data_IF_778134538593
#
_entry.id   IF_778134538593
#
_cell.length_a   1.000
_cell.length_b   1.000
_cell.length_c   1.000
_cell.angle_alpha   90.00
_cell.angle_beta   90.00
_cell.angle_gamma   90.00
#
_symmetry.space_group_name_H-M   'P 1'
#
loop_
_entity.id
_entity.type
_entity.pdbx_description
1 polymer ?
#
# COMPACT_ATOMS: atom_id res chain seq x y z
N UNK A 1 -7.77 4.33 10.91
CA UNK A 1 -6.55 3.10 11.14
C UNK A 1 -5.98 2.67 9.27
N UNK A 2 -5.33 3.61 9.10
CA UNK A 2 -4.38 3.10 7.78
C UNK A 2 -4.24 1.74 7.96
N UNK A 3 -4.55 1.11 7.01
CA UNK A 3 -4.49 -0.34 6.82
C UNK A 3 -3.73 -0.54 5.48
N UNK A 4 -3.61 0.78 5.08
CA UNK A 4 -2.66 1.27 3.34
C UNK A 4 -1.48 1.31 3.96
N UNK A 5 -0.33 1.41 2.74
CA UNK A 5 1.12 1.68 2.48
C UNK A 5 0.97 2.75 3.39
N UNK A 6 1.98 3.49 3.85
CA UNK A 6 2.29 4.97 4.00
C UNK A 6 2.47 5.63 3.04
N UNK A 7 1.72 6.09 2.41
CA UNK A 7 1.96 6.54 1.06
C UNK A 7 2.64 8.31 1.25
N UNK A 8 3.10 8.94 2.39
CA UNK A 8 3.93 10.01 2.77
C UNK A 8 4.45 9.83 3.76
N UNK A 9 6.26 10.29 4.14
CA UNK A 9 6.50 10.72 5.33
C UNK A 9 7.44 12.18 5.04
N UNK A 10 7.32 12.78 6.31
CA UNK A 10 7.74 13.82 6.04
C UNK A 10 9.08 14.35 6.44
N UNK A 11 9.85 15.02 6.67
CA UNK A 11 11.16 15.39 7.35
C UNK A 11 11.89 14.27 6.85
N UNK A 12 12.38 13.53 5.94
CA UNK A 12 12.91 12.20 5.66
C UNK A 12 14.31 12.45 5.19
N UNK A 13 15.39 11.85 5.40
CA UNK A 13 16.28 11.41 4.77
C UNK A 13 16.21 10.16 4.17
N UNK A 14 16.56 10.08 2.99
CA UNK A 14 16.72 8.78 2.26
C UNK A 14 17.57 8.43 1.91
N UNK A 15 18.31 7.54 1.43
CA UNK A 15 19.46 6.92 0.71
C UNK A 15 18.80 5.84 -0.48
N UNK A 16 19.27 6.17 -1.45
CA UNK A 16 19.36 5.03 -2.40
C UNK A 16 20.32 4.58 -3.01
N UNK A 17 20.67 2.91 -3.34
CA UNK A 17 21.91 2.82 -4.13
C UNK A 17 21.75 1.82 -4.88
N UNK A 18 22.13 1.70 -6.26
CA UNK A 18 22.06 0.89 -7.28
C UNK A 18 23.02 0.10 -7.39
N UNK A 19 23.73 -1.13 -7.21
CA UNK A 19 24.75 -1.93 -7.93
C UNK A 19 24.37 -2.95 -8.87
N UNK A 20 24.88 -2.64 -9.58
CA UNK A 20 23.85 -4.08 -10.98
C UNK A 20 22.57 -3.63 -10.85
N UNK A 21 22.16 -5.20 -11.08
CA UNK A 21 20.90 -5.41 -10.86
C UNK A 21 20.18 -5.19 -9.40
N UNK A 22 21.08 -4.74 -8.68
CA UNK A 22 20.43 -5.28 -7.20
C UNK A 22 20.50 -3.61 -7.08
N UNK A 23 19.37 -3.05 -5.91
CA UNK A 23 18.91 -1.52 -5.66
C UNK A 23 18.41 -1.69 -4.23
N UNK A 24 19.52 -1.15 -3.29
CA UNK A 24 19.23 -0.85 -2.18
C UNK A 24 18.54 -0.06 -1.08
N UNK A 25 18.06 0.43 -0.42
CA UNK A 25 17.08 1.99 -0.21
C UNK A 25 16.91 1.62 1.30
N UNK A 26 16.91 2.83 2.26
CA UNK A 26 16.90 3.03 3.10
C UNK A 26 16.17 4.81 3.38
N UNK A 27 15.19 4.72 4.59
CA UNK A 27 15.22 6.40 4.94
C UNK A 27 14.64 6.17 6.68
N UNK A 28 14.96 7.35 7.01
CA UNK A 28 14.73 8.20 8.43
C UNK A 28 13.51 9.16 8.17
N UNK A 29 12.31 9.06 8.61
CA UNK A 29 11.26 10.43 8.68
C UNK A 29 11.83 11.01 10.44
N UNK A 30 11.37 12.24 10.73
CA UNK A 30 11.55 12.79 11.76
C UNK A 30 10.43 12.74 12.46
N UNK A 31 9.52 12.94 11.67
CA UNK A 31 8.24 12.65 11.50
C UNK A 31 7.58 14.03 11.48
N UNK A 32 6.37 14.83 11.59
CA UNK A 32 5.42 16.02 10.78
C UNK A 32 5.01 16.50 11.95
N UNK A 33 4.66 16.07 13.04
CA UNK A 33 4.08 16.37 14.37
C UNK A 33 2.72 16.66 14.12
N UNK A 34 2.15 15.74 13.88
CA UNK A 34 0.47 15.74 14.45
C UNK A 34 -0.04 16.83 15.18
N UNK A 35 -0.81 17.41 14.88
CA UNK A 35 -1.66 18.34 15.81
C UNK A 35 -0.54 19.15 15.99
N UNK A 36 0.39 20.00 15.43
CA UNK A 36 1.12 21.22 16.02
C UNK A 36 2.31 21.03 17.16
N UNK A 37 2.52 19.43 17.47
CA UNK A 37 3.82 19.47 18.14
C UNK A 37 4.70 18.95 17.67
N UNK A 38 5.37 19.52 16.66
CA UNK A 38 6.81 19.22 16.72
C UNK A 38 7.95 18.58 17.05
N UNK A 39 9.09 17.95 17.31
CA UNK A 39 9.54 17.96 17.96
C UNK A 39 9.77 18.30 19.22
N UNK A 40 9.39 16.78 20.49
CA UNK A 40 9.33 17.22 21.86
C UNK A 40 10.54 16.57 22.61
N UNK A 41 10.93 17.37 23.42
CA UNK A 41 12.50 16.61 23.77
C UNK A 41 12.26 15.95 24.91
N UNK A 42 13.05 14.41 24.32
CA UNK A 42 12.95 13.53 25.28
C UNK A 42 12.05 12.23 24.11
N UNK A 43 11.33 13.11 23.51
CA UNK A 43 10.17 11.71 22.66
C UNK A 43 10.55 11.54 21.13
N UNK A 44 12.03 11.36 21.06
CA UNK A 44 12.14 11.42 19.77
C UNK A 44 11.97 10.21 18.96
N UNK A 45 11.41 9.37 19.13
CA UNK A 45 10.39 8.46 18.49
C UNK A 45 8.96 8.76 18.29
N UNK A 46 8.48 10.37 18.47
CA UNK A 46 7.20 10.30 18.02
C UNK A 46 7.05 10.68 16.66
N UNK A 47 6.05 10.33 16.19
CA UNK A 47 5.81 10.42 14.75
C UNK A 47 7.16 9.82 13.76
N UNK A 48 7.86 9.88 14.45
CA UNK A 48 8.99 8.93 13.32
C UNK A 48 8.77 7.89 12.83
N UNK A 49 9.29 7.60 11.63
CA UNK A 49 9.26 6.44 10.60
C UNK A 49 10.50 6.28 10.12
N UNK A 50 10.79 4.73 9.72
CA UNK A 50 12.46 4.47 9.06
C UNK A 50 11.84 2.59 8.42
N UNK A 51 12.59 2.86 7.46
CA UNK A 51 12.27 1.55 6.30
C UNK A 51 13.51 1.19 5.89
N UNK A 52 13.72 0.31 5.25
CA UNK A 52 14.77 -0.41 4.66
C UNK A 52 14.18 -1.30 2.87
N UNK A 53 14.55 -1.11 2.33
CA UNK A 53 13.93 -2.16 1.01
C UNK A 53 15.39 -2.74 -0.14
N UNK A 54 15.34 -3.90 -0.25
CA UNK A 54 16.12 -4.38 -1.38
C UNK A 54 15.37 -5.01 -2.27
N UNK A 55 15.68 -4.79 -3.62
CA UNK A 55 15.41 -5.19 -4.90
C UNK A 55 16.17 -5.98 -5.75
N UNK A 56 15.83 -6.67 -6.48
CA UNK A 56 16.71 -7.40 -7.70
C UNK A 56 15.89 -7.24 -8.99
N UNK A 57 16.26 -6.89 -10.22
CA UNK A 57 16.13 -6.61 -11.11
C UNK A 57 17.23 -7.14 -12.30
N UNK A 58 16.85 -8.14 -12.98
CA UNK A 58 18.19 -9.35 -13.85
C UNK A 58 17.01 -10.27 -14.57
N UNK A 59 17.48 -9.86 -16.18
CA UNK A 59 16.68 -10.76 -16.88
C UNK A 59 15.21 -10.99 -16.68
N UNK A 60 14.59 -11.86 -16.78
CA UNK A 60 12.91 -11.80 -16.74
C UNK A 60 12.43 -11.53 -15.13
N UNK A 61 13.73 -11.86 -14.55
CA UNK A 61 13.00 -11.65 -12.91
C UNK A 61 13.33 -10.44 -12.13
N UNK A 62 12.68 -10.50 -11.12
CA UNK A 62 12.50 -9.39 -10.32
C UNK A 62 11.83 -9.75 -9.06
N UNK A 63 12.41 -9.19 -7.81
CA UNK A 63 11.78 -9.54 -6.62
C UNK A 63 12.64 -7.95 -5.86
N UNK A 64 11.99 -8.56 -4.58
CA UNK A 64 11.67 -7.37 -3.76
C UNK A 64 11.40 -7.61 -2.23
N UNK A 65 12.36 -7.50 -1.36
CA UNK A 65 11.78 -7.39 0.17
C UNK A 65 11.84 -5.73 0.90
N UNK A 66 10.62 -5.80 1.46
CA UNK A 66 10.78 -3.98 2.02
C UNK A 66 10.69 -4.79 4.00
N UNK A 67 11.13 -4.09 4.37
CA UNK A 67 10.51 -3.05 5.92
C UNK A 67 10.35 -2.11 6.04
N UNK A 68 9.20 -1.99 6.77
CA UNK A 68 8.82 -0.36 7.46
C UNK A 68 7.88 -0.51 8.40
N UNK A 69 8.37 0.43 9.36
CA UNK A 69 8.23 0.71 10.73
C UNK A 69 7.70 2.25 11.09
N UNK A 70 5.92 2.62 10.80
CA UNK A 70 5.50 4.11 11.81
C UNK A 70 5.55 4.15 13.47
N UNK A 71 5.75 5.26 13.96
CA UNK A 71 5.40 5.17 15.37
C UNK A 71 4.71 6.49 15.35
N UNK A 72 3.57 5.96 15.40
CA UNK A 72 2.40 7.38 15.34
C UNK A 72 2.33 7.83 16.93
N UNK A 73 1.99 8.70 16.84
CA UNK A 73 1.16 9.41 18.49
C UNK A 73 -0.02 9.44 18.18
N UNK A 74 -0.50 8.03 19.75
CA UNK A 74 -1.54 7.61 20.13
C UNK A 74 -2.42 8.28 21.00
N UNK A 75 -1.46 9.26 21.79
CA UNK A 75 -1.84 9.83 23.33
C UNK A 75 -1.72 11.18 22.36
N UNK A 76 -2.27 12.40 22.52
CA UNK A 76 -1.84 13.82 22.50
C UNK A 76 -1.54 14.48 23.82
N UNK A 77 -1.82 13.80 25.26
CA UNK A 77 -1.53 14.38 26.17
C UNK A 77 -0.20 14.28 26.86
N UNK A 78 0.03 12.45 26.41
CA UNK A 78 1.23 11.68 27.39
C UNK A 78 2.35 11.85 26.11
N UNK A 79 2.04 11.57 25.13
CA UNK A 79 2.90 11.74 23.98
C UNK A 79 3.49 10.63 23.13
N UNK A 80 2.60 9.10 23.60
CA UNK A 80 2.70 8.05 23.58
C UNK A 80 2.30 7.62 22.33
N UNK A 81 3.41 6.66 21.69
CA UNK A 81 3.44 6.41 20.77
C UNK A 81 3.10 4.89 20.65
N UNK A 82 2.43 4.23 19.15
CA UNK A 82 2.41 3.01 19.28
C UNK A 82 3.61 2.44 18.17
N UNK A 83 3.02 1.02 17.76
CA UNK A 83 4.29 0.74 16.55
C UNK A 83 3.47 0.06 15.70
N UNK A 84 3.61 0.86 14.53
CA UNK A 84 2.78 -0.12 12.70
C UNK A 84 3.94 -0.73 12.35
N UNK A 85 3.93 -1.58 11.70
CA UNK A 85 5.57 -2.71 10.96
C UNK A 85 4.67 -3.00 10.09
N UNK A 86 5.60 -2.87 8.98
CA UNK A 86 5.07 -4.43 7.87
C UNK A 86 6.60 -4.69 7.21
N UNK A 87 6.65 -5.76 6.67
CA UNK A 87 7.16 -6.70 5.93
C UNK A 87 6.48 -7.09 5.27
N UNK A 88 6.99 -6.96 3.50
CA UNK A 88 6.48 -7.38 2.76
C UNK A 88 7.66 -7.77 1.39
N UNK A 89 7.37 -9.11 0.96
CA UNK A 89 8.15 -9.55 -0.33
C UNK A 89 7.03 -9.67 -1.65
N UNK A 90 7.85 -9.29 -2.52
CA UNK A 90 7.10 -9.39 -4.20
C UNK A 90 8.36 -9.88 -4.86
N UNK A 91 7.26 -10.53 -5.91
CA UNK A 91 8.65 -11.17 -7.44
C UNK A 91 7.16 -10.93 -8.70
N UNK A 92 8.68 -10.94 -9.14
CA UNK A 92 7.58 -11.09 -10.67
C UNK A 92 8.75 -11.93 -11.74
N UNK A 93 7.97 -12.13 -12.81
CA UNK A 93 8.50 -12.80 -14.33
C UNK A 93 7.86 -12.20 -15.28
N UNK A 94 8.60 -12.09 -16.33
CA UNK A 94 8.39 -11.45 -17.34
C UNK A 94 8.98 -12.84 -18.92
N UNK A 95 8.25 -13.09 -19.16
CA UNK A 95 8.22 -13.74 -20.28
C UNK A 95 7.75 -13.43 -21.42
N UNK A 96 7.94 -13.44 -22.81
CA UNK A 96 7.18 -12.63 -23.99
C UNK A 96 6.04 -12.03 -23.78
N UNK A 97 5.11 -11.84 -24.24
CA UNK A 97 3.93 -10.38 -23.82
C UNK A 97 3.44 -10.43 -22.50
N UNK A 98 3.71 -11.45 -22.03
CA UNK A 98 3.47 -12.05 -20.24
C UNK A 98 4.20 -11.06 -19.36
N UNK A 99 3.67 -10.48 -18.37
CA UNK A 99 4.37 -10.41 -16.85
C UNK A 99 3.41 -11.38 -15.76
N UNK A 100 3.84 -11.71 -14.92
CA UNK A 100 3.19 -12.21 -13.65
C UNK A 100 4.14 -11.45 -12.34
N UNK A 101 3.29 -11.25 -11.89
CA UNK A 101 3.58 -11.04 -10.42
C UNK A 101 2.84 -10.79 -9.07
N UNK A 102 3.63 -10.80 -8.26
CA UNK A 102 2.59 -11.53 -6.35
C UNK A 102 3.56 -11.24 -5.63
N UNK A 103 2.71 -11.03 -4.21
CA UNK A 103 3.72 -10.87 -3.01
C UNK A 103 2.56 -10.90 -2.22
N UNK A 104 3.29 -10.73 -0.82
CA UNK A 104 2.95 -10.82 0.96
C UNK A 104 3.42 -9.84 1.55
N UNK A 105 2.60 -8.89 2.26
CA UNK A 105 2.93 -8.31 3.15
C UNK A 105 2.26 -8.93 4.19
N UNK A 106 3.19 -8.73 5.76
CA UNK A 106 2.54 -8.78 7.06
C UNK A 106 2.67 -7.66 7.59
N UNK A 107 1.56 -7.23 7.86
CA UNK A 107 1.35 -5.54 9.07
C UNK A 107 0.99 -6.12 10.88
N UNK A 108 1.10 -5.42 11.47
CA UNK A 108 1.20 -5.59 12.90
C UNK A 108 1.30 -4.05 13.42
N UNK A 109 0.30 -3.40 13.93
CA UNK A 109 -0.42 -2.59 14.29
C UNK A 109 -0.15 -2.15 16.36
N UNK A 110 0.54 -1.92 16.64
CA UNK A 110 0.49 -2.03 18.02
C UNK A 110 -0.10 -0.80 18.88
N UNK A 111 -0.59 -0.53 19.93
CA UNK A 111 -0.95 0.68 20.79
C UNK A 111 0.06 1.20 21.91
N UNK A 112 -0.58 2.24 22.13
CA UNK A 112 0.54 2.89 23.64
C UNK A 112 0.96 1.31 24.48
N UNK A 113 0.04 0.18 24.87
CA UNK A 113 0.18 -0.72 25.94
C UNK A 113 0.60 -1.48 25.22
N UNK A 114 1.00 -2.03 24.06
CA UNK A 114 1.30 -3.24 23.59
C UNK A 114 0.21 -3.82 23.24
N UNK A 115 -0.63 -3.65 23.28
CA UNK A 115 -1.94 -4.37 23.01
C UNK A 115 -2.17 -4.29 21.17
N UNK A 116 -2.37 -5.30 20.53
CA UNK A 116 -2.26 -5.71 19.37
C UNK A 116 -3.86 -4.81 18.69
N UNK A 117 -3.37 -3.70 17.75
CA UNK A 117 -4.67 -3.22 17.36
C UNK A 117 -5.43 -3.76 16.40
N UNK A 118 -4.02 -3.93 15.35
CA UNK A 118 -4.65 -4.45 13.97
C UNK A 118 -2.93 -5.94 13.59
N UNK A 119 -3.42 -7.13 13.28
CA UNK A 119 -2.46 -7.41 12.41
C UNK A 119 -3.42 -8.17 11.19
N UNK A 120 -3.08 -8.17 10.12
CA UNK A 120 -2.96 -8.72 9.17
C UNK A 120 -1.81 -9.10 7.74
N UNK A 121 -2.71 -10.39 7.31
CA UNK A 121 -1.78 -10.78 5.88
C UNK A 121 -2.05 -10.88 4.73
N UNK A 122 -1.78 -9.56 3.94
CA UNK A 122 -1.97 -9.11 2.37
C UNK A 122 -1.24 -9.62 1.64
N UNK A 123 -2.49 -10.68 0.75
CA UNK A 123 -1.45 -11.18 -0.64
C UNK A 123 -2.25 -10.64 -1.84
N UNK A 124 -1.53 -10.51 -2.97
CA UNK A 124 -1.80 -10.11 -4.24
C UNK A 124 -0.98 -11.38 -5.18
N UNK A 125 -1.52 -11.45 -6.33
CA UNK A 125 -1.41 -11.82 -7.72
C UNK A 125 -2.22 -10.94 -8.96
N UNK A 126 -1.14 -10.77 -9.92
CA UNK A 126 -1.62 -10.20 -11.06
C UNK A 126 -0.70 -10.70 -12.34
N UNK A 127 -1.22 -10.48 -13.44
CA UNK A 127 -1.05 -10.53 -14.63
C UNK A 127 -1.12 -9.41 -15.86
N UNK A 128 -0.14 -9.06 -16.47
CA UNK A 128 -0.35 -8.13 -17.98
C UNK A 128 0.17 -8.72 -18.57
N UNK A 129 -0.64 -8.44 -19.81
CA UNK A 129 -0.57 -9.25 -21.14
C UNK A 129 -0.78 -8.16 -22.38
N UNK A 130 0.16 -8.09 -23.02
CA UNK A 130 0.66 -7.28 -23.97
C UNK A 130 -0.23 -8.24 -25.26
N UNK A 131 -1.42 -7.34 -25.34
CA UNK A 131 -2.05 -8.24 -26.19
C UNK A 131 -1.58 -7.90 -27.95
N UNK A 132 -1.46 -6.83 -28.15
CA UNK A 132 -1.13 -6.42 -29.22
C UNK A 132 0.00 -5.47 -28.71
N UNK A 133 1.05 -4.69 -29.93
CA UNK A 133 1.36 -3.35 -29.86
C UNK A 133 0.87 -2.00 -29.16
N UNK A 134 -0.29 -2.04 -29.25
CA UNK A 134 -1.32 -0.68 -28.68
C UNK A 134 -1.92 -0.94 -27.39
N UNK A 135 -2.23 -2.57 -27.09
CA UNK A 135 -3.23 -2.71 -26.25
C UNK A 135 -2.62 -3.60 -25.24
N UNK A 136 -2.31 -3.20 -24.21
CA UNK A 136 -2.28 -3.62 -22.90
C UNK A 136 -3.33 -4.15 -21.99
N UNK A 137 -3.57 -5.02 -21.29
CA UNK A 137 -4.37 -6.11 -20.64
C UNK A 137 -4.20 -6.23 -19.38
N UNK A 138 -4.63 -5.62 -18.49
CA UNK A 138 -4.30 -6.23 -16.63
C UNK A 138 -5.20 -7.34 -15.51
N UNK A 139 -4.78 -7.77 -15.41
CA UNK A 139 -5.89 -8.20 -13.76
C UNK A 139 -5.02 -8.68 -12.89
N UNK A 140 -5.70 -8.35 -11.73
CA UNK A 140 -5.54 -8.67 -10.66
C UNK A 140 -6.05 -9.02 -9.45
N UNK A 141 -5.75 -9.70 -8.54
CA UNK A 141 -6.83 -10.27 -7.50
C UNK A 141 -5.69 -9.31 -5.97
N UNK A 142 -6.78 -9.25 -4.94
CA UNK A 142 -5.85 -8.49 -4.09
C UNK A 142 -6.99 -9.42 -2.65
N UNK A 143 -6.07 -9.70 -1.69
CA UNK A 143 -7.10 -10.78 -0.34
C UNK A 143 -6.29 -10.10 1.10
N UNK A 144 -6.73 -9.66 1.81
CA UNK A 144 -6.52 -9.36 3.17
C UNK A 144 -7.24 -10.12 4.21
N UNK A 145 -6.24 -10.91 4.71
CA UNK A 145 -6.42 -11.74 5.97
C UNK A 145 -6.03 -11.42 7.28
N UNK A 146 -7.28 -10.62 7.58
CA UNK A 146 -7.34 -10.29 8.80
C UNK A 146 -7.86 -11.04 10.28
N UNK A 147 -6.66 -10.72 10.85
CA UNK A 147 -6.35 -11.60 12.01
C UNK A 147 -6.85 -11.24 13.04
N UNK A 148 -6.82 -9.56 13.79
CA UNK A 148 -7.34 -8.92 14.54
C UNK A 148 -7.42 -7.65 14.05
N UNK A 149 -8.47 -6.90 14.47
CA UNK A 149 -8.99 -5.71 14.38
C UNK A 149 -9.29 -4.78 15.85
N UNK A 150 -8.65 -4.92 16.53
CA UNK A 150 -8.54 -4.54 18.38
C UNK A 150 -9.78 -5.43 18.97
N UNK A 151 -9.53 -6.66 18.83
CA UNK A 151 -10.26 -7.39 19.06
C UNK A 151 -11.62 -8.03 18.49
N UNK A 152 -12.08 -7.70 17.66
CA UNK A 152 -12.97 -7.96 16.91
C UNK A 152 -12.32 -8.71 15.73
N UNK A 153 -13.19 -9.63 15.26
CA UNK A 153 -13.27 -10.35 14.23
C UNK A 153 -14.17 -10.10 13.09
N UNK A 154 -13.44 -10.29 12.07
CA UNK A 154 -13.90 -9.03 10.66
C UNK A 154 -13.58 -10.25 9.29
N UNK A 155 -14.67 -9.85 8.49
CA UNK A 155 -14.31 -10.74 7.31
C UNK A 155 -13.45 -9.85 6.47
N UNK A 156 -12.72 -11.06 5.84
CA UNK A 156 -11.61 -10.60 4.92
C UNK A 156 -12.06 -9.80 3.59
N UNK A 157 -11.09 -8.73 3.47
CA UNK A 157 -11.90 -8.22 2.27
C UNK A 157 -10.87 -8.38 1.01
N UNK A 158 -11.56 -8.47 0.09
CA UNK A 158 -10.50 -8.97 -1.59
C UNK A 158 -11.24 -7.89 -2.48
N UNK A 159 -10.51 -7.94 -3.41
CA UNK A 159 -10.66 -7.42 -4.83
C UNK A 159 -10.42 -7.89 -6.10
N UNK A 160 -11.16 -7.67 -7.01
CA UNK A 160 -10.59 -8.41 -8.30
C UNK A 160 -10.31 -6.64 -9.07
N UNK A 161 -9.01 -6.74 -9.67
CA UNK A 161 -9.36 -5.36 -10.69
C UNK A 161 -8.70 -5.97 -12.26
N UNK A 162 -9.03 -5.11 -12.97
CA UNK A 162 -8.92 -5.28 -14.73
C UNK A 162 -8.48 -4.04 -15.35
N UNK A 163 -7.57 -3.99 -15.89
CA UNK A 163 -6.99 -2.64 -16.97
C UNK A 163 -7.16 -3.16 -18.38
N UNK A 164 -7.98 -2.73 -19.13
CA UNK A 164 -7.22 -2.06 -20.79
C UNK A 164 -7.17 -0.75 -20.83
N UNK A 165 -5.69 -0.62 -21.82
CA UNK A 165 -4.74 0.53 -21.93
C UNK A 165 -4.61 0.10 -23.36
N UNK A 166 -5.35 1.63 -24.35
CA UNK A 166 -5.28 1.24 -25.57
C UNK A 166 -4.47 2.51 -25.58
N UNK A 167 -2.89 2.05 -26.81
CA UNK A 167 -2.07 3.34 -27.19
C UNK A 167 -2.40 3.85 -28.38
N UNK A 168 -3.04 5.08 -28.69
CA UNK A 168 -3.21 5.62 -30.03
C UNK A 168 -2.00 6.21 -30.50
N UNK A 169 -0.91 6.66 -29.81
CA UNK A 169 -0.16 7.09 -30.40
C UNK A 169 1.23 7.02 -29.13
N UNK A 170 2.55 7.21 -29.36
CA UNK A 170 3.17 7.60 -28.11
C UNK A 170 3.25 8.32 -27.24
N UNK A 171 1.98 9.21 -27.38
CA UNK A 171 2.13 9.83 -26.58
C UNK A 171 0.50 10.00 -25.79
N UNK A 172 -0.35 9.16 -26.65
CA UNK A 172 -2.11 9.43 -26.00
C UNK A 172 -2.06 8.06 -25.99
N UNK A 173 -2.73 7.64 -24.66
CA UNK A 173 -3.55 6.65 -24.80
C UNK A 173 -5.22 6.38 -23.98
N UNK A 174 -6.29 5.71 -23.93
CA UNK A 174 -7.19 5.51 -23.43
C UNK A 174 -6.80 4.65 -22.55
N UNK A 175 -7.80 4.53 -20.90
CA UNK A 175 -7.90 3.28 -20.03
C UNK A 175 -8.99 3.20 -19.75
N UNK A 176 -9.47 2.12 -19.89
CA UNK A 176 -10.73 1.11 -18.71
C UNK A 176 -10.02 0.76 -17.23
N UNK A 177 -10.29 1.38 -16.46
CA UNK A 177 -10.42 0.25 -14.83
C UNK A 177 -11.58 -0.02 -14.76
N UNK A 178 -11.37 -1.19 -14.20
CA UNK A 178 -12.83 -1.68 -13.57
C UNK A 178 -12.18 -2.27 -12.01
N UNK A 179 -12.66 -2.50 -11.36
CA UNK A 179 -12.67 -3.17 -9.74
C UNK A 179 -14.20 -3.60 -9.35
N UNK A 180 -14.37 -4.99 -8.45
CA UNK A 180 -15.05 -5.05 -8.03
C UNK A 180 -14.36 -6.19 -6.38
N UNK A 181 -14.66 -5.03 -5.15
CA UNK A 181 -14.30 -4.95 -3.63
C UNK A 181 -15.83 -5.78 -3.08
N UNK A 182 -14.97 -7.43 -1.95
CA UNK A 182 -15.85 -7.48 -1.35
C UNK A 182 -15.27 -7.61 0.14
N UNK A 183 -16.30 -7.62 0.89
CA UNK A 183 -16.37 -6.80 2.65
C UNK A 183 -15.24 -5.46 2.84
N UNK A 184 -15.56 -4.81 1.87
CA UNK A 184 -14.84 -3.54 1.70
C UNK A 184 -15.81 -2.55 2.84
N UNK A 185 -16.69 -2.73 3.13
CA UNK A 185 -17.06 -2.12 4.52
C UNK A 185 -16.74 -2.35 5.40
N UNK A 186 -15.83 -2.92 5.59
CA UNK A 186 -14.47 -2.51 6.20
C UNK A 186 -13.59 -1.69 5.81
N UNK A 187 -14.43 -0.45 5.39
CA UNK A 187 -13.79 0.99 5.40
C UNK A 187 -13.65 1.07 6.80
N UNK A 188 -12.25 1.12 7.07
CA UNK A 188 -11.26 2.01 7.89
C UNK A 188 -11.25 3.50 7.97
N UNK A 189 -11.71 3.82 7.04
CA UNK A 189 -11.98 4.82 6.85
C UNK A 189 -12.97 5.25 7.59
N UNK A 190 -13.18 5.57 8.75
CA UNK A 190 -14.23 6.32 9.78
C UNK A 190 -13.47 7.99 9.49
N UNK A 191 -14.26 8.48 10.00
CA UNK A 191 -14.71 10.03 10.01
C UNK A 191 -13.42 10.00 10.79
N UNK A 192 -12.91 9.84 12.19
CA UNK A 192 -12.16 9.93 12.95
C UNK A 192 -10.25 9.37 11.66
N UNK A 193 -10.46 8.84 11.02
CA UNK A 193 -9.38 8.30 10.28
C UNK A 193 -9.08 8.80 8.50
N UNK A 194 -10.32 9.16 8.25
CA UNK A 194 -10.79 9.91 6.81
C UNK A 194 -9.40 10.64 6.40
N UNK A 195 -8.69 9.69 5.71
CA UNK A 195 -7.67 10.43 4.45
C UNK A 195 -8.27 9.65 3.25
N UNK A 196 -9.13 11.29 2.42
CA UNK A 196 -9.65 11.10 1.30
C UNK A 196 -10.27 9.86 0.90
N UNK A 197 -10.63 9.25 1.09
CA UNK A 197 -11.78 8.04 0.61
C UNK A 197 -12.98 8.29 0.82
N UNK A 198 -13.49 9.24 0.58
CA UNK A 198 -15.23 9.56 0.78
C UNK A 198 -15.77 8.84 0.35
N UNK A 199 -15.55 7.09 0.21
CA UNK A 199 -16.62 6.45 -0.39
C UNK A 199 -16.87 5.48 0.67
N UNK A 200 -18.33 5.90 1.49
CA UNK A 200 -19.31 5.21 2.07
C UNK A 200 -19.73 4.17 1.72
N UNK A 201 -19.47 2.93 1.90
CA UNK A 201 -20.56 1.77 1.22
C UNK A 201 -22.38 2.27 2.35
N UNK A 202 -23.31 1.91 1.26
CA UNK A 202 -24.62 1.95 2.24
C UNK A 202 -24.72 1.08 3.13
N UNK A 203 -25.67 1.06 3.95
CA UNK A 203 -25.97 0.34 5.36
C UNK A 203 -26.34 -1.18 4.96
N UNK A 204 -25.93 -1.49 5.44
CA UNK A 204 -25.79 -3.26 4.98
C UNK A 204 -25.07 -3.77 3.39
N UNK A 205 -24.47 -3.02 3.07
CA UNK A 205 -23.68 -3.20 1.63
C UNK A 205 -22.38 -3.60 2.33
N UNK A 206 -21.73 -4.59 1.52
CA UNK A 206 -20.58 -5.36 2.10
C UNK A 206 -19.51 -5.55 0.82
N UNK A 207 -20.25 -4.98 -1.02
CA UNK A 207 -19.51 -4.83 -1.88
C UNK A 207 -19.61 -3.80 -2.54
N UNK A 208 -18.50 -3.55 -3.47
CA UNK A 208 -18.35 -2.43 -4.36
C UNK A 208 -17.94 -2.69 -6.11
N UNK A 209 -18.46 -1.68 -6.92
CA UNK A 209 -17.79 -1.89 -8.16
C UNK A 209 -17.22 -0.53 -8.47
N UNK A 210 -16.27 -0.26 -8.82
CA UNK A 210 -15.50 1.04 -9.75
C UNK A 210 -15.42 0.60 -11.01
N UNK A 211 -15.68 1.66 -11.50
CA UNK A 211 -15.70 1.95 -12.96
C UNK A 211 -15.16 3.11 -13.69
N UNK A 212 -13.39 3.20 -13.99
CA UNK A 212 -12.80 4.64 -14.33
C UNK A 212 -12.27 4.61 -16.06
N UNK A 213 -12.38 5.54 -16.78
CA UNK A 213 -12.35 5.55 -17.94
C UNK A 213 -11.76 6.95 -18.12
N UNK A 214 -10.62 7.03 -19.24
CA UNK A 214 -9.70 8.19 -19.43
C UNK A 214 -8.65 8.25 -20.59
N UNK A 215 -8.60 9.25 -20.63
CA UNK A 215 -7.41 9.83 -21.52
C UNK A 215 -6.44 10.16 -21.09
N UNK A 216 -5.05 9.54 -21.26
CA UNK A 216 -3.57 10.09 -21.35
C UNK A 216 -2.85 11.40 -22.27
N UNK A 217 -2.67 12.03 -22.18
CA UNK A 217 -1.76 12.98 -23.33
C UNK A 217 -0.93 13.49 -22.56
N UNK A 218 0.37 13.23 -23.00
CA UNK A 218 1.73 13.97 -22.62
C UNK A 218 2.11 14.80 -24.07
N UNK A 219 2.71 15.90 -23.49
CA UNK A 219 2.93 17.01 -24.17
C UNK A 219 4.42 16.82 -24.31
#
# INVERSE_FOLDING_TARGET
MQLGLNYRSDNVIKYVGKFGGVTAGGYWSFGNGVAGAGEVAGQFRRDTGYGASLSYSGGPFGATVVYDQYNPTLSATTGATGAFRKVALAASYETGPVKVMGGYRWGLNKGTTDATLLRDNYYWIGANYQATAALGLTLAYYYDDIRNVAGFNVKNPWQVTFIADYAFSKRTDVYLTTAYSKNSGLNFDTSAISFANAYYLGAGADNMIGVAVGVRHRF
#
